data_IF_077846492080
#
_entry.id   IF_077846492080
#
_cell.length_a   1.000
_cell.length_b   1.000
_cell.length_c   1.000
_cell.angle_alpha   90.00
_cell.angle_beta   90.00
_cell.angle_gamma   90.00
#
_symmetry.space_group_name_H-M   'P 1'
#
loop_
_entity.id
_entity.type
_entity.pdbx_description
1 polymer ?
#
# COMPACT_ATOMS: atom_id res chain seq x y z
N UNK A 1 -4.23 10.08 -4.05
CA UNK A 1 -4.55 10.14 -6.29
C UNK A 1 -3.67 9.56 -6.92
N UNK A 2 -4.48 8.39 -7.14
CA UNK A 2 -3.97 8.12 -8.59
C UNK A 2 -4.20 8.71 -9.68
N UNK A 3 -3.08 9.48 -10.11
CA UNK A 3 -3.12 9.89 -11.58
C UNK A 3 -3.94 11.19 -11.45
N UNK A 4 -3.10 12.59 -11.41
CA UNK A 4 -3.09 14.21 -11.37
C UNK A 4 -2.16 14.25 -13.09
N UNK A 5 -2.87 14.81 -14.24
CA UNK A 5 -1.59 14.78 -15.06
C UNK A 5 -1.13 16.51 -14.71
N UNK A 6 0.21 16.89 -14.68
CA UNK A 6 0.88 17.79 -14.68
C UNK A 6 1.13 18.00 -15.81
N UNK A 7 0.41 19.39 -16.13
CA UNK A 7 0.80 20.13 -16.99
C UNK A 7 2.20 20.02 -17.90
N UNK A 8 2.15 19.70 -18.99
CA UNK A 8 3.82 19.56 -20.09
C UNK A 8 4.66 18.55 -20.07
N UNK A 9 4.89 17.99 -19.52
CA UNK A 9 5.64 17.03 -19.81
C UNK A 9 4.93 15.23 -18.95
N UNK A 10 4.05 15.08 -18.53
CA UNK A 10 3.49 14.08 -18.42
C UNK A 10 3.70 13.16 -17.65
N UNK A 11 4.91 13.66 -16.33
CA UNK A 11 5.12 13.44 -15.24
C UNK A 11 4.07 13.25 -13.68
N UNK A 12 3.64 12.03 -13.93
CA UNK A 12 2.52 12.07 -12.72
C UNK A 12 3.03 11.00 -11.36
N UNK A 13 2.77 11.39 -10.47
CA UNK A 13 3.79 10.63 -9.48
C UNK A 13 2.37 9.27 -8.98
N UNK A 14 2.17 8.28 -8.82
CA UNK A 14 1.43 7.47 -8.20
C UNK A 14 1.03 7.81 -6.37
N UNK A 15 2.01 8.52 -5.71
CA UNK A 15 2.36 9.20 -4.37
C UNK A 15 3.26 10.03 -4.44
N UNK A 16 3.47 10.79 -4.20
CA UNK A 16 3.98 11.86 -2.97
C UNK A 16 3.42 12.71 -1.90
N UNK A 17 4.43 12.89 -1.12
CA UNK A 17 4.62 13.23 0.17
C UNK A 17 5.16 14.54 0.52
N UNK A 18 5.11 16.05 1.26
CA UNK A 18 5.39 16.38 1.42
C UNK A 18 5.77 16.93 3.21
N UNK A 19 7.43 17.52 3.07
CA UNK A 19 7.70 17.57 4.82
C UNK A 19 8.27 18.90 4.39
N UNK A 20 7.55 20.08 5.58
CA UNK A 20 8.12 21.02 6.06
C UNK A 20 8.16 21.12 7.24
N UNK A 21 9.21 21.00 7.85
CA UNK A 21 9.34 21.16 9.57
C UNK A 21 10.24 22.66 9.66
N UNK A 22 10.90 23.12 9.09
CA UNK A 22 12.35 23.62 9.25
C UNK A 22 13.34 23.69 9.78
N UNK A 23 13.58 22.08 8.89
CA UNK A 23 14.82 21.64 9.12
C UNK A 23 15.27 20.99 7.61
N UNK A 24 16.12 21.46 7.22
CA UNK A 24 16.78 21.67 5.57
C UNK A 24 16.57 20.28 5.54
N UNK A 25 17.97 19.80 6.76
CA UNK A 25 18.25 18.28 5.99
C UNK A 25 17.24 17.12 5.33
N UNK A 26 16.00 17.19 6.41
CA UNK A 26 15.10 16.75 6.25
C UNK A 26 13.80 17.26 6.02
N UNK A 27 13.93 18.45 5.20
CA UNK A 27 12.76 18.86 4.34
C UNK A 27 12.73 18.97 3.21
N UNK A 28 11.77 18.66 2.33
CA UNK A 28 11.75 18.17 1.16
C UNK A 28 10.22 17.04 0.44
N UNK A 29 10.88 16.57 -0.23
CA UNK A 29 9.59 15.84 -1.02
C UNK A 29 9.63 14.63 -1.16
N UNK A 30 8.62 13.57 -1.01
CA UNK A 30 9.23 11.90 -0.68
C UNK A 30 8.31 11.29 -2.09
N UNK A 31 8.77 11.02 -3.48
CA UNK A 31 8.26 10.42 -4.42
C UNK A 31 8.29 8.76 -4.25
N UNK A 32 7.22 8.34 -4.55
CA UNK A 32 6.83 6.71 -4.71
C UNK A 32 6.32 6.46 -5.80
N UNK A 33 6.59 5.52 -6.09
CA UNK A 33 6.43 4.52 -7.72
C UNK A 33 6.09 3.45 -7.64
N UNK A 34 4.57 3.26 -7.93
CA UNK A 34 4.06 1.51 -7.17
C UNK A 34 4.15 0.31 -8.66
N UNK A 35 5.03 -0.41 -8.55
CA UNK A 35 5.26 -1.50 -9.42
C UNK A 35 4.70 -2.56 -8.90
N UNK A 36 3.83 -3.12 -10.26
CA UNK A 36 3.07 -4.46 -10.00
C UNK A 36 3.58 -5.73 -11.18
N UNK A 37 4.27 -5.02 -11.86
CA UNK A 37 5.51 -6.32 -12.52
C UNK A 37 6.63 -5.55 -13.09
N UNK A 38 7.71 -6.81 -13.29
CA UNK A 38 8.81 -6.13 -13.30
C UNK A 38 9.29 -5.42 -14.99
N UNK A 39 8.31 -5.89 -15.91
CA UNK A 39 8.20 -5.12 -17.02
C UNK A 39 7.58 -3.50 -17.38
N UNK A 40 6.48 -3.25 -16.00
CA UNK A 40 6.68 -2.04 -15.77
C UNK A 40 7.44 -1.04 -15.04
N UNK A 41 8.38 -2.10 -13.98
CA UNK A 41 9.36 -1.21 -13.36
C UNK A 41 10.73 -1.03 -14.80
N UNK A 42 11.29 -1.93 -14.90
CA UNK A 42 12.02 -1.77 -16.44
C UNK A 42 11.78 -0.39 -17.23
N UNK A 43 10.64 0.20 -17.44
CA UNK A 43 10.04 0.71 -18.89
C UNK A 43 9.64 1.87 -17.56
N UNK A 44 9.47 2.11 -16.63
CA UNK A 44 9.60 3.44 -15.93
C UNK A 44 10.80 3.69 -15.25
N UNK A 45 11.92 2.88 -15.36
CA UNK A 45 13.29 3.00 -14.77
C UNK A 45 14.18 4.20 -15.94
N UNK A 46 13.62 3.71 -17.48
CA UNK A 46 13.88 4.19 -18.57
C UNK A 46 13.61 5.67 -18.55
N UNK A 47 12.77 6.13 -18.17
CA UNK A 47 12.12 7.19 -18.06
C UNK A 47 12.98 8.49 -17.90
N UNK A 48 13.17 9.53 -18.98
CA UNK A 48 14.19 10.38 -18.59
C UNK A 48 14.41 11.17 -17.51
N UNK A 49 13.11 11.50 -16.87
CA UNK A 49 12.66 12.01 -15.40
C UNK A 49 12.73 11.15 -14.24
N UNK A 50 13.58 9.75 -14.59
CA UNK A 50 14.17 9.03 -13.30
C UNK A 50 15.33 9.20 -13.52
N UNK A 51 16.06 9.61 -14.57
CA UNK A 51 17.50 9.11 -14.04
C UNK A 51 18.19 10.67 -13.78
N UNK A 52 17.33 11.93 -14.51
CA UNK A 52 18.09 13.55 -14.27
C UNK A 52 16.72 14.59 -14.21
N UNK A 53 16.53 15.44 -13.30
CA UNK A 53 15.40 16.42 -13.27
C UNK A 53 14.28 15.52 -12.66
N UNK A 54 13.22 15.87 -12.29
CA UNK A 54 11.72 15.44 -12.03
C UNK A 54 11.48 15.46 -10.60
N UNK A 55 10.57 15.19 -10.13
CA UNK A 55 10.25 15.28 -8.84
C UNK A 55 10.40 14.49 -7.53
N UNK A 56 10.38 15.27 -6.30
CA UNK A 56 11.01 13.86 -4.96
C UNK A 56 12.53 14.54 -4.71
N UNK A 57 12.45 14.95 -3.85
CA UNK A 57 13.69 15.33 -3.24
C UNK A 57 14.43 13.62 -3.16
N UNK A 58 13.82 12.97 -2.43
CA UNK A 58 13.57 11.52 -1.94
C UNK A 58 12.93 10.46 -2.54
N UNK A 59 13.55 9.65 -3.82
CA UNK A 59 12.17 8.79 -4.74
C UNK A 59 12.55 7.14 -4.16
N UNK A 60 11.41 6.63 -4.66
CA UNK A 60 11.21 5.06 -4.21
C UNK A 60 10.42 4.31 -5.06
N UNK A 61 10.75 3.29 -5.25
CA UNK A 61 9.56 2.36 -5.68
C UNK A 61 9.09 1.49 -4.62
N UNK A 62 8.07 1.15 -4.99
CA UNK A 62 7.17 0.03 -4.27
C UNK A 62 6.84 -0.67 -4.82
N UNK A 63 6.86 -2.43 -4.86
CA UNK A 63 7.07 -3.33 -5.15
C UNK A 63 6.61 -4.49 -4.27
N UNK A 64 5.39 -5.57 -4.47
CA UNK A 64 5.80 -6.63 -3.46
C UNK A 64 7.07 -7.56 -3.76
N UNK A 65 7.14 -8.06 -2.55
CA UNK A 65 8.42 -9.30 -2.19
C UNK A 65 8.76 -9.56 -3.23
N UNK A 66 10.18 -9.93 -3.70
CA UNK A 66 10.53 -10.40 -5.11
C UNK A 66 10.82 -9.75 -6.11
N UNK A 67 9.72 -8.35 -6.39
CA UNK A 67 9.64 -7.86 -7.55
C UNK A 67 10.72 -7.19 -8.39
N UNK A 68 11.26 -6.52 -7.40
CA UNK A 68 12.47 -5.19 -8.17
C UNK A 68 13.87 -6.15 -7.39
N UNK A 69 14.66 -6.18 -7.63
CA UNK A 69 15.86 -6.55 -6.92
C UNK A 69 16.70 -4.90 -6.42
N UNK A 70 17.23 -5.11 -5.71
CA UNK A 70 17.74 -4.01 -5.25
C UNK A 70 19.36 -3.33 -5.95
N UNK A 71 19.43 -4.18 -7.01
CA UNK A 71 20.62 -3.88 -7.94
C UNK A 71 20.04 -3.44 -9.05
N UNK A 72 19.10 -3.71 -9.06
CA UNK A 72 18.52 -3.02 -10.20
C UNK A 72 17.67 -1.27 -10.80
N UNK A 73 18.00 -1.11 -9.41
CA UNK A 73 17.36 0.38 -9.24
C UNK A 73 18.68 1.39 -9.41
N UNK A 74 17.74 2.44 -10.36
CA UNK A 74 18.40 3.56 -10.71
C UNK A 74 19.34 4.11 -9.56
N UNK A 75 20.50 4.75 -9.62
CA UNK A 75 21.04 5.23 -8.49
C UNK A 75 20.44 6.82 -7.82
N UNK A 76 20.27 6.43 -6.73
CA UNK A 76 20.15 7.47 -5.67
C UNK A 76 18.47 6.97 -5.22
N UNK A 77 17.66 5.98 -6.03
CA UNK A 77 16.49 5.15 -6.11
C UNK A 77 16.61 4.36 -4.54
N UNK A 78 15.41 4.84 -3.58
CA UNK A 78 15.04 3.81 -2.76
C UNK A 78 14.46 2.54 -2.93
N UNK A 79 13.91 1.44 -2.34
CA UNK A 79 13.25 0.36 -2.72
C UNK A 79 12.21 -0.07 -0.93
N UNK A 80 10.63 0.64 -1.38
CA UNK A 80 9.67 -0.08 -0.41
C UNK A 80 9.44 -1.43 -0.87
N UNK A 81 9.63 -2.27 -0.18
CA UNK A 81 9.01 -3.97 -0.30
C UNK A 81 7.60 -4.03 0.66
N UNK A 82 6.59 -4.11 -0.07
CA UNK A 82 5.78 -5.08 0.73
C UNK A 82 5.12 -6.13 0.85
N UNK A 83 4.76 -6.80 1.69
CA UNK A 83 4.59 -8.40 1.73
C UNK A 83 2.86 -8.78 1.26
N UNK A 84 2.85 -9.88 1.61
CA UNK A 84 1.27 -9.89 1.28
C UNK A 84 0.33 -9.47 2.46
N UNK A 85 0.65 -9.19 3.78
CA UNK A 85 0.39 -8.73 4.38
C UNK A 85 0.27 -6.69 4.75
N UNK A 86 0.51 -6.67 3.91
CA UNK A 86 0.34 -5.00 3.14
C UNK A 86 1.48 -4.14 4.38
N UNK A 87 2.65 -5.23 5.12
CA UNK A 87 3.70 -4.81 5.81
C UNK A 87 4.74 -4.16 4.79
N UNK A 88 5.09 -2.49 5.01
CA UNK A 88 6.15 -1.98 4.43
C UNK A 88 7.66 -2.30 4.53
N UNK A 89 8.64 -2.86 4.10
CA UNK A 89 9.89 -2.82 4.54
C UNK A 89 10.96 -1.49 3.90
N UNK A 90 11.64 -0.99 3.96
CA UNK A 90 12.62 -0.25 3.14
C UNK A 90 13.93 -1.50 3.18
N UNK A 91 14.08 -1.57 2.24
CA UNK A 91 15.57 -2.19 1.24
C UNK A 91 16.91 -1.64 0.91
N UNK A 92 15.99 -0.52 0.23
CA UNK A 92 17.29 0.22 -0.33
C UNK A 92 16.75 1.89 0.14
N UNK A 93 17.77 2.97 0.24
CA UNK A 93 17.27 4.43 0.59
C UNK A 93 17.62 4.84 2.04
N UNK A 94 17.50 6.07 2.13
CA UNK A 94 17.70 6.63 3.48
C UNK A 94 16.75 6.67 4.73
N UNK A 95 15.35 5.59 4.06
CA UNK A 95 14.27 4.97 4.72
C UNK A 95 14.47 4.08 5.46
N UNK A 96 16.45 3.18 5.59
CA UNK A 96 16.11 2.15 5.82
C UNK A 96 16.93 2.72 7.72
N UNK A 97 17.06 3.91 7.68
CA UNK A 97 18.14 4.45 8.54
C UNK A 97 16.79 5.09 9.82
N UNK A 98 15.65 4.92 9.24
CA UNK A 98 14.47 5.47 9.92
C UNK A 98 14.77 5.01 11.75
N UNK A 99 15.21 3.74 11.76
CA UNK A 99 15.13 3.58 13.08
C UNK A 99 16.52 3.50 14.12
N UNK A 100 17.26 3.86 13.10
CA UNK A 100 18.83 4.19 13.35
C UNK A 100 19.30 5.37 14.43
N UNK A 101 20.55 5.85 14.65
CA UNK A 101 20.76 7.04 14.84
C UNK A 101 20.27 8.04 14.13
N UNK A 102 19.93 9.47 15.45
CA UNK A 102 19.24 10.62 14.59
C UNK A 102 20.58 11.25 13.27
N UNK A 103 21.78 11.60 13.93
CA UNK A 103 22.90 11.68 12.78
C UNK A 103 23.63 10.97 11.69
N UNK A 104 23.00 9.51 12.05
CA UNK A 104 23.10 9.05 10.49
C UNK A 104 21.98 8.90 9.69
N UNK A 105 21.01 9.01 10.02
CA UNK A 105 19.43 9.32 9.29
C UNK A 105 19.63 10.46 8.41
N UNK A 106 19.98 11.28 9.25
CA UNK A 106 20.33 12.71 8.95
C UNK A 106 21.28 12.97 7.62
N UNK A 107 22.78 12.14 7.67
CA UNK A 107 23.83 11.73 6.80
C UNK A 107 22.92 10.99 5.98
N UNK A 108 22.41 10.07 5.81
CA UNK A 108 21.92 9.38 4.67
C UNK A 108 20.01 10.08 4.38
N UNK A 109 19.37 10.84 4.47
CA UNK A 109 19.03 11.77 4.40
C UNK A 109 19.43 13.23 2.91
N UNK A 110 20.93 13.76 3.55
CA UNK A 110 21.45 13.92 2.68
C UNK A 110 22.36 13.61 1.33
N UNK A 111 22.72 12.48 1.52
CA UNK A 111 23.77 11.52 0.54
C UNK A 111 22.78 10.70 -0.41
N UNK A 112 21.21 10.08 -0.37
CA UNK A 112 20.42 9.96 -0.77
C UNK A 112 19.50 11.11 -1.59
N UNK A 113 19.57 12.31 -1.38
CA UNK A 113 19.16 13.65 -1.33
C UNK A 113 18.95 14.02 -3.38
N UNK A 114 17.90 13.87 -4.02
CA UNK A 114 18.25 14.51 -5.07
C UNK A 114 17.68 15.92 -5.09
N UNK A 115 19.30 16.35 -5.76
CA UNK A 115 19.53 17.63 -6.05
C UNK A 115 18.74 18.86 -7.05
N UNK A 116 18.57 18.24 -8.03
CA UNK A 116 17.86 18.06 -9.52
C UNK A 116 16.12 18.26 -9.12
N UNK A 117 15.94 18.80 -8.51
CA UNK A 117 14.28 18.59 -8.04
C UNK A 117 13.60 19.47 -8.96
N UNK A 118 12.56 19.23 -10.10
CA UNK A 118 11.76 20.46 -10.72
C UNK A 118 10.66 20.71 -9.05
N UNK A 119 10.77 21.66 -8.85
CA UNK A 119 10.18 22.63 -7.70
C UNK A 119 9.08 23.00 -7.93
N UNK A 120 8.63 23.91 -9.26
CA UNK A 120 7.84 24.20 -10.01
C UNK A 120 6.65 23.30 -10.19
N UNK A 121 7.20 22.29 -10.58
CA UNK A 121 6.00 20.70 -10.56
C UNK A 121 5.77 20.66 -9.43
N UNK A 122 6.43 20.17 -8.35
CA UNK A 122 6.17 19.62 -7.25
C UNK A 122 5.13 20.90 -6.45
N UNK A 123 5.19 22.18 -6.59
CA UNK A 123 4.50 23.24 -6.29
C UNK A 123 3.15 23.36 -6.93
N UNK A 124 2.59 23.04 -8.11
CA UNK A 124 1.72 22.60 -8.86
C UNK A 124 1.07 21.59 -8.77
N UNK A 125 1.12 20.15 -7.99
CA UNK A 125 1.10 19.41 -7.93
C UNK A 125 0.54 19.46 -6.68
N UNK A 126 1.59 20.11 -5.12
CA UNK A 126 0.62 20.51 -3.90
C UNK A 126 -0.60 21.42 -4.37
N UNK A 127 -0.70 22.32 -5.16
CA UNK A 127 -2.21 23.51 -5.29
C UNK A 127 -2.84 22.80 -5.75
N UNK A 128 -2.42 21.93 -6.61
CA UNK A 128 -3.97 20.47 -7.49
C UNK A 128 -4.70 19.99 -6.36
N UNK A 129 -3.54 19.46 -5.60
CA UNK A 129 -3.79 18.43 -3.92
C UNK A 129 -4.83 19.14 -3.34
N UNK A 130 -4.91 20.49 -2.82
CA UNK A 130 -5.58 21.47 -2.33
C UNK A 130 -6.41 21.71 -2.79
N UNK A 131 -6.63 22.29 -3.92
CA UNK A 131 -7.94 22.93 -5.15
C UNK A 131 -8.48 21.65 -4.71
N UNK A 132 -8.00 20.42 -5.28
CA UNK A 132 -9.24 18.91 -5.46
C UNK A 132 -9.51 18.71 -3.89
N UNK A 133 -8.75 18.60 -2.57
CA UNK A 133 -9.74 18.89 -1.51
C UNK A 133 -10.38 19.61 -1.56
N UNK A 134 -11.99 19.25 -1.60
CA UNK A 134 -12.92 19.81 -1.27
C UNK A 134 -12.68 20.54 0.54
N UNK A 135 -14.03 20.59 1.16
CA UNK A 135 -13.78 21.12 2.38
C UNK A 135 -12.93 20.13 3.40
N UNK A 136 -11.86 20.50 3.38
CA UNK A 136 -10.80 19.66 4.44
C UNK A 136 -11.87 18.82 5.85
N UNK A 137 -12.70 19.37 6.22
CA UNK A 137 -13.32 19.35 7.19
C UNK A 137 -14.05 17.98 6.68
N UNK A 138 -14.81 17.58 5.86
CA UNK A 138 -15.70 16.49 4.76
C UNK A 138 -14.76 15.51 4.82
N UNK A 139 -13.39 15.94 4.17
CA UNK A 139 -12.14 14.73 4.20
C UNK A 139 -11.79 14.12 5.34
N UNK A 140 -11.96 15.15 6.88
CA UNK A 140 -11.41 14.52 8.06
C UNK A 140 -12.37 13.32 8.22
N UNK A 141 -13.58 14.12 8.43
CA UNK A 141 -14.79 13.15 8.70
C UNK A 141 -14.53 12.04 7.85
N UNK A 142 -15.21 11.87 6.37
CA UNK A 142 -14.93 11.04 5.64
C UNK A 142 -13.43 9.59 6.31
N UNK A 143 -12.95 10.38 6.49
CA UNK A 143 -11.45 9.07 7.13
C UNK A 143 -11.97 8.79 8.74
N UNK A 144 -12.15 9.93 9.16
CA UNK A 144 -12.54 9.07 10.51
C UNK A 144 -13.51 8.07 10.75
N UNK A 145 -14.92 8.43 9.41
CA UNK A 145 -15.77 7.06 8.80
C UNK A 145 -14.99 6.31 8.53
N UNK A 146 -14.69 6.39 7.53
CA UNK A 146 -13.29 5.00 6.88
C UNK A 146 -12.93 4.06 8.05
N UNK A 147 -12.01 4.71 8.86
CA UNK A 147 -11.65 4.31 10.11
C UNK A 147 -11.97 3.66 11.05
N UNK A 148 -13.24 4.23 11.48
CA UNK A 148 -14.56 3.51 12.24
C UNK A 148 -14.97 2.32 11.50
N UNK A 149 -15.27 2.35 10.08
CA UNK A 149 -16.03 1.13 9.49
C UNK A 149 -14.77 -0.21 9.24
N UNK A 150 -13.63 0.32 9.19
CA UNK A 150 -12.82 -0.72 9.12
C UNK A 150 -12.25 -1.47 10.50
N UNK A 151 -12.47 -1.14 11.22
CA UNK A 151 -12.10 -1.31 12.90
C UNK A 151 -13.72 -2.12 13.17
N UNK A 152 -14.99 -1.72 12.60
CA UNK A 152 -15.98 -2.37 13.18
C UNK A 152 -15.73 -3.50 11.99
N UNK A 153 -15.17 -3.91 11.29
CA UNK A 153 -15.03 -4.81 10.17
C UNK A 153 -14.17 -5.93 10.02
N UNK A 154 -12.58 -5.25 11.14
CA UNK A 154 -12.02 -6.21 11.57
C UNK A 154 -12.41 -6.74 12.72
N UNK A 155 -13.17 -5.91 13.81
CA UNK A 155 -13.54 -6.60 14.97
C UNK A 155 -14.78 -8.07 14.59
N UNK A 156 -15.89 -7.41 13.08
CA UNK A 156 -16.57 -8.63 13.02
C UNK A 156 -15.93 -9.92 12.26
N UNK A 157 -14.73 -9.37 11.21
CA UNK A 157 -14.28 -10.82 11.07
C UNK A 157 -13.54 -11.71 12.14
N UNK A 158 -13.11 -10.94 13.11
CA UNK A 158 -12.49 -11.74 14.15
C UNK A 158 -13.50 -12.35 15.23
N UNK A 159 -14.52 -11.97 15.64
CA UNK A 159 -15.52 -12.28 16.03
C UNK A 159 -15.88 -13.61 15.03
N UNK A 160 -15.99 -13.54 14.52
CA UNK A 160 -16.37 -14.83 13.30
C UNK A 160 -15.77 -15.18 13.27
N UNK A 161 -14.56 -15.49 13.41
CA UNK A 161 -13.11 -16.48 13.29
C UNK A 161 -13.40 -17.27 14.37
N UNK A 162 -13.39 -16.54 15.68
CA UNK A 162 -13.30 -16.88 16.80
C UNK A 162 -14.78 -18.17 17.01
N UNK A 163 -16.11 -17.91 16.32
CA UNK A 163 -17.15 -18.64 16.57
C UNK A 163 -16.48 -19.73 15.45
N UNK A 164 -15.96 -19.35 14.82
CA UNK A 164 -15.25 -20.83 13.89
C UNK A 164 -14.02 -21.71 14.39
N UNK A 165 -14.11 -21.23 15.30
CA UNK A 165 -12.43 -21.67 16.22
C UNK A 165 -11.91 -21.72 15.57
N UNK A 166 -11.36 -20.59 14.58
CA UNK A 166 -10.05 -20.07 13.79
C UNK A 166 -9.07 -19.51 14.68
N UNK A 167 -8.14 -19.79 14.43
CA UNK A 167 -6.98 -18.31 15.08
C UNK A 167 -6.89 -16.81 15.14
N UNK A 168 -6.33 -16.28 16.31
CA UNK A 168 -6.47 -14.98 16.16
C UNK A 168 -5.74 -14.19 15.06
N UNK A 169 -5.97 -13.20 14.23
CA UNK A 169 -5.52 -12.93 13.01
C UNK A 169 -5.54 -13.82 11.89
N UNK A 170 -6.71 -14.57 11.61
CA UNK A 170 -6.95 -15.61 10.41
C UNK A 170 -7.03 -14.79 9.65
N UNK A 171 -7.01 -14.56 8.83
CA UNK A 171 -7.73 -13.48 7.28
C UNK A 171 -8.58 -13.86 7.01
N UNK A 172 -9.36 -12.68 6.08
CA UNK A 172 -10.79 -12.60 5.41
C UNK A 172 -11.07 -13.74 4.80
N UNK A 173 -10.42 -14.37 3.82
CA UNK A 173 -10.29 -15.15 2.81
C UNK A 173 -10.09 -17.02 3.54
N UNK A 174 -9.59 -16.98 4.61
CA UNK A 174 -9.77 -17.98 5.35
C UNK A 174 -11.05 -18.33 6.42
N UNK A 175 -11.57 -17.08 6.49
CA UNK A 175 -12.51 -17.09 7.43
C UNK A 175 -13.73 -17.83 6.83
N UNK A 176 -14.00 -17.14 5.39
CA UNK A 176 -14.88 -17.04 4.48
C UNK A 176 -14.65 -18.50 3.73
N UNK A 177 -13.73 -19.22 3.13
CA UNK A 177 -13.47 -20.32 3.12
C UNK A 177 -13.64 -21.78 4.07
N UNK A 178 -13.76 -21.46 5.27
CA UNK A 178 -14.14 -22.13 6.21
C UNK A 178 -15.44 -22.12 6.48
N UNK A 179 -16.03 -21.04 6.35
CA UNK A 179 -17.63 -21.13 6.58
C UNK A 179 -18.08 -21.99 5.79
N UNK A 180 -18.04 -21.39 3.95
CA UNK A 180 -18.59 -22.09 2.97
C UNK A 180 -18.08 -23.64 2.94
N UNK A 181 -16.97 -24.62 3.50
CA UNK A 181 -16.79 -25.63 3.64
C UNK A 181 -17.83 -26.26 5.01
N UNK A 182 -18.12 -25.45 5.66
CA UNK A 182 -19.04 -26.09 7.31
C UNK A 182 -20.46 -25.93 5.87
N UNK A 183 -20.94 -25.01 5.47
CA UNK A 183 -22.08 -24.57 4.62
C UNK A 183 -22.32 -25.93 4.09
N UNK A 184 -21.41 -26.60 3.34
CA UNK A 184 -21.26 -27.65 2.44
C UNK A 184 -21.62 -29.05 3.14
N UNK A 185 -20.85 -29.21 3.92
CA UNK A 185 -21.09 -30.55 4.75
C UNK A 185 -22.18 -30.03 5.49
N UNK A 186 -23.15 -29.23 5.73
CA UNK A 186 -24.41 -29.53 6.88
C UNK A 186 -25.23 -29.32 5.62
N UNK A 187 -25.19 -29.03 3.94
CA UNK A 187 -26.08 -29.17 3.10
C UNK A 187 -26.17 -30.96 2.94
N UNK A 188 -24.63 -31.73 2.49
CA UNK A 188 -24.69 -32.87 2.37
C UNK A 188 -24.95 -33.73 3.60
N UNK A 189 -24.89 -33.57 4.88
CA UNK A 189 -25.40 -34.01 5.98
C UNK A 189 -26.62 -34.18 6.16
N UNK A 190 -27.81 -32.87 5.64
CA UNK A 190 -28.90 -33.20 5.59
C UNK A 190 -29.65 -33.73 4.62
N UNK A 191 -28.78 -33.52 3.48
CA UNK A 191 -29.72 -34.48 2.42
C UNK A 191 -29.60 -35.85 2.44
N UNK A 192 -28.39 -36.36 3.39
CA UNK A 192 -27.88 -37.90 3.45
C UNK A 192 -29.30 -38.33 4.92
N UNK A 193 -29.93 -37.24 5.57
CA UNK A 193 -30.40 -37.92 6.72
C UNK A 193 -31.94 -37.85 6.00
N UNK A 194 -32.05 -37.17 4.77
CA UNK A 194 -33.63 -36.75 4.43
C UNK A 194 -33.80 -38.12 3.95
N UNK A 195 -32.49 -38.82 2.56
CA UNK A 195 -32.59 -40.10 1.88
C UNK A 195 -32.82 -41.21 3.10
N UNK A 196 -32.10 -41.46 3.92
CA UNK A 196 -32.21 -42.07 5.21
C UNK A 196 -34.03 -42.46 5.48
N UNK A 197 -34.87 -41.37 5.98
CA UNK A 197 -36.10 -41.07 6.63
C UNK A 197 -36.63 -41.66 5.48
N UNK A 198 -36.41 -41.26 4.15
CA UNK A 198 -37.52 -41.88 3.12
C UNK A 198 -37.37 -43.06 2.87
N UNK A 199 -36.54 -43.86 2.99
CA UNK A 199 -36.15 -45.60 2.72
C UNK A 199 -37.12 -46.39 3.83
N UNK A 200 -37.01 -45.57 5.18
CA UNK A 200 -37.39 -46.65 6.12
C UNK A 200 -39.69 -46.18 5.93
N UNK A 201 -39.46 -45.87 5.66
CA UNK A 201 -41.10 -45.38 4.91
C UNK A 201 -41.92 -45.98 4.09
N UNK A 202 -40.73 -46.95 3.55
CA UNK A 202 -40.93 -47.48 1.77
C UNK A 202 -41.17 -49.10 2.31
N UNK A 203 -40.29 -49.44 3.90
CA UNK A 203 -39.95 -50.64 3.75
C UNK A 203 -41.01 -50.96 5.02
N UNK A 204 -42.23 -50.19 5.77
CA UNK A 204 -42.74 -50.39 6.55
C UNK A 204 -44.33 -50.67 6.09
#
# INVERSE_FOLDING_TARGET
MSECKSGVDGEIPDAIGFRRTGYDATDGSVLVEVKTSRADFLADAKKSHRISGGIGSWRYYMAPKGLIDPNDLPMGWGLLQVNERGHVKALAGHATYFKGRHDEYLRQACLWRFLDVDVSREQFLLVRALANTGDPQKVLIMLREANNRAARLTAAVERIAKALGLPQHTSSYEVERTARLLRQRIEHDFNKMSCLTTDIARHG
#
